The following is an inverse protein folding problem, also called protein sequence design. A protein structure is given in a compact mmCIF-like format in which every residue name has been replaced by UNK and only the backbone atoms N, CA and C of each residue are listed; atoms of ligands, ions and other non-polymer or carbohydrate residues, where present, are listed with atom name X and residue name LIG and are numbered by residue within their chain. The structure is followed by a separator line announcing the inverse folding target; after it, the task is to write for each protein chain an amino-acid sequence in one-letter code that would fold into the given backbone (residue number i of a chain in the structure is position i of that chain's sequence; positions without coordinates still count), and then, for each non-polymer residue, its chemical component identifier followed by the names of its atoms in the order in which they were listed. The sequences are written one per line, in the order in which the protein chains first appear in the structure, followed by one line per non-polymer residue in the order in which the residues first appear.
data_IF_309833880554
#
_entry.id   IF_309833880554
#
_cell.length_a   1.000
_cell.length_b   1.000
_cell.length_c   1.000
_cell.angle_alpha   90.00
_cell.angle_beta   90.00
_cell.angle_gamma   90.00
#
_symmetry.space_group_name_H-M   'P 1'
#
loop_
_entity.id
_entity.type
_entity.pdbx_description
1 polymer ?
#
# COMPACT_ATOMS: atom_id res chain seq x y z
N UNK A 1 -47.63 32.92 56.18
CA UNK A 1 -48.92 32.80 55.15
C UNK A 1 -49.44 33.86 55.38
N UNK A 2 -49.22 34.54 53.73
CA UNK A 2 -49.03 35.83 53.36
C UNK A 2 -50.33 35.96 52.21
N UNK A 3 -50.72 37.10 52.93
CA UNK A 3 -52.07 38.48 52.22
C UNK A 3 -52.42 38.42 50.94
N UNK A 4 -53.25 38.74 50.40
CA UNK A 4 -54.31 38.74 48.92
C UNK A 4 -54.06 40.49 48.83
N UNK A 5 -53.59 41.21 47.61
CA UNK A 5 -54.04 42.38 47.37
C UNK A 5 -54.39 42.72 45.86
N UNK A 6 -55.61 43.02 45.15
CA UNK A 6 -56.20 42.65 44.05
C UNK A 6 -55.60 44.03 42.92
N UNK A 7 -55.14 44.60 41.52
CA UNK A 7 -55.49 45.12 40.95
C UNK A 7 -55.62 46.47 40.80
N UNK A 8 -55.64 47.40 39.54
CA UNK A 8 -55.05 47.23 38.42
C UNK A 8 -54.12 48.85 38.12
N UNK A 9 -53.49 49.05 36.99
CA UNK A 9 -53.22 50.38 36.81
C UNK A 9 -52.74 50.26 35.38
N UNK A 10 -52.98 50.60 34.46
CA UNK A 10 -51.84 51.19 32.79
C UNK A 10 -51.51 52.07 32.69
N UNK A 11 -50.91 52.12 31.73
CA UNK A 11 -49.81 53.37 30.95
C UNK A 11 -48.99 53.01 30.80
N UNK A 12 -48.64 52.68 29.32
CA UNK A 12 -49.10 53.28 27.73
C UNK A 12 -47.53 53.93 27.36
N UNK A 13 -47.10 53.05 26.21
CA UNK A 13 -45.78 53.71 25.60
C UNK A 13 -45.05 52.73 24.70
N UNK A 14 -45.90 52.50 23.27
CA UNK A 14 -44.87 51.85 21.99
C UNK A 14 -44.43 53.37 21.13
N UNK A 15 -43.58 52.91 20.41
CA UNK A 15 -42.57 52.53 19.65
C UNK A 15 -41.10 52.84 19.16
N UNK A 16 -39.91 52.21 18.62
CA UNK A 16 -39.41 51.99 17.22
C UNK A 16 -38.18 51.77 17.81
N UNK A 17 -37.40 51.35 16.56
CA UNK A 17 -35.93 51.29 16.09
C UNK A 17 -35.49 50.15 16.86
N UNK A 18 -34.67 48.81 15.81
CA UNK A 18 -33.84 48.76 14.88
C UNK A 18 -33.17 47.90 14.99
N UNK A 19 -32.35 47.08 13.87
CA UNK A 19 -31.22 46.58 13.90
C UNK A 19 -30.59 45.58 15.02
N UNK A 20 -31.21 44.85 14.75
CA UNK A 20 -30.52 43.45 15.69
C UNK A 20 -30.58 42.38 14.37
N UNK A 21 -29.23 42.84 13.65
CA UNK A 21 -29.10 42.07 12.28
C UNK A 21 -28.74 40.51 13.08
N UNK A 22 -30.06 39.49 12.77
CA UNK A 22 -29.73 38.16 13.07
C UNK A 22 -28.83 37.89 11.94
N UNK A 23 -27.40 37.88 12.24
CA UNK A 23 -26.15 37.05 11.94
C UNK A 23 -26.77 36.05 10.50
N UNK A 24 -27.01 36.10 9.13
CA UNK A 24 -27.15 35.73 8.35
C UNK A 24 -26.85 34.16 8.50
N UNK A 25 -28.05 33.22 7.49
CA UNK A 25 -27.04 31.59 7.32
C UNK A 25 -26.07 31.55 7.06
N UNK A 26 -25.81 32.30 6.13
CA UNK A 26 -24.55 32.29 5.78
C UNK A 26 -23.06 32.69 6.14
N UNK A 27 -23.35 32.91 7.87
CA UNK A 27 -22.21 33.61 8.64
C UNK A 27 -21.78 31.98 9.66
N UNK A 28 -22.65 31.38 9.36
CA UNK A 28 -22.23 29.79 10.33
C UNK A 28 -21.35 28.74 9.35
N UNK A 29 -21.39 29.30 7.70
CA UNK A 29 -20.54 28.60 7.13
C UNK A 29 -19.06 28.95 6.60
N UNK A 30 -18.72 29.82 7.56
CA UNK A 30 -17.19 30.59 7.48
C UNK A 30 -16.79 29.55 9.14
N UNK A 31 -16.02 28.38 8.55
CA UNK A 31 -14.79 27.85 9.72
C UNK A 31 -14.80 26.76 10.49
N UNK A 32 -15.31 26.29 9.72
CA UNK A 32 -14.91 24.30 10.17
C UNK A 32 -13.41 24.29 9.02
N UNK A 33 -12.34 25.28 9.87
CA UNK A 33 -10.95 25.32 9.53
C UNK A 33 -10.64 23.48 9.33
N UNK A 34 -10.39 22.71 8.14
CA UNK A 34 -10.17 21.87 8.36
C UNK A 34 -8.72 21.50 9.01
N UNK A 35 -8.48 21.23 10.25
CA UNK A 35 -6.57 21.06 10.01
C UNK A 35 -6.09 20.34 9.65
N UNK A 36 -5.12 20.47 8.82
CA UNK A 36 -4.33 19.35 8.02
C UNK A 36 -3.93 18.42 9.07
N UNK A 37 -4.46 16.96 8.88
CA UNK A 37 -3.87 16.04 9.87
C UNK A 37 -2.24 15.64 9.17
N UNK A 38 -1.90 16.34 10.12
CA UNK A 38 0.28 16.09 9.08
C UNK A 38 0.43 14.45 9.73
N UNK A 39 0.72 13.47 8.74
CA UNK A 39 1.07 12.02 9.21
C UNK A 39 2.55 12.43 9.39
N UNK A 40 3.01 11.86 10.44
CA UNK A 40 4.26 11.93 11.45
C UNK A 40 5.17 10.51 10.42
N UNK A 41 6.32 10.48 10.64
CA UNK A 41 7.60 10.12 9.37
C UNK A 41 7.42 8.08 9.90
N UNK A 42 7.16 8.08 11.06
CA UNK A 42 6.82 6.71 11.50
C UNK A 42 5.57 6.45 11.67
N UNK A 43 4.47 6.95 11.14
CA UNK A 43 3.02 6.63 10.72
C UNK A 43 3.33 5.06 10.96
N UNK A 44 3.65 4.38 9.98
CA UNK A 44 3.77 3.08 9.67
C UNK A 44 4.22 2.07 11.22
N UNK A 45 4.77 2.85 11.99
CA UNK A 45 5.28 1.80 13.35
C UNK A 45 3.99 1.62 14.74
N UNK A 46 2.97 2.19 13.82
CA UNK A 46 1.67 2.56 14.60
C UNK A 46 0.75 1.12 14.73
N UNK A 47 0.77 0.43 13.44
CA UNK A 47 0.11 -0.85 13.22
C UNK A 47 0.91 -1.76 12.79
N UNK A 48 0.68 -3.03 12.69
CA UNK A 48 1.38 -4.50 12.01
C UNK A 48 1.18 -4.60 10.87
N UNK A 49 -0.37 -3.92 10.58
CA UNK A 49 -0.36 -3.99 9.03
C UNK A 49 0.41 -2.65 7.96
N UNK A 50 0.70 -1.68 8.55
CA UNK A 50 1.39 -0.74 7.86
C UNK A 50 3.45 -0.86 8.31
N UNK A 51 3.41 -1.81 9.04
CA UNK A 51 4.95 -2.44 9.01
C UNK A 51 4.85 -3.71 8.09
N UNK A 52 3.78 -3.95 7.86
CA UNK A 52 4.05 -5.43 7.06
C UNK A 52 4.01 -4.31 5.39
N UNK A 53 3.03 -3.48 5.10
CA UNK A 53 3.00 -2.59 3.57
C UNK A 53 4.11 -2.32 3.96
N UNK A 54 5.40 -1.56 4.61
CA UNK A 54 6.56 -0.79 4.40
C UNK A 54 7.91 -2.02 4.11
N UNK A 55 7.17 -3.31 5.35
CA UNK A 55 8.46 -4.31 4.64
C UNK A 55 8.36 -4.99 3.13
N UNK A 56 7.20 -4.95 2.88
CA UNK A 56 6.53 -5.04 1.11
C UNK A 56 7.47 -4.64 0.42
N UNK A 57 7.15 -3.10 0.64
CA UNK A 57 8.00 -2.27 -0.35
C UNK A 57 9.78 -2.71 -0.29
N UNK A 58 9.79 -2.72 0.98
CA UNK A 58 11.69 -2.77 1.77
C UNK A 58 12.32 -4.02 0.48
N UNK A 59 11.35 -4.81 0.41
CA UNK A 59 11.54 -6.08 -0.94
C UNK A 59 12.50 -5.81 -2.03
N UNK A 60 11.68 -4.90 -2.37
CA UNK A 60 12.26 -4.65 -3.90
C UNK A 60 13.99 -3.99 -3.98
N UNK A 61 14.30 -3.32 -2.38
CA UNK A 61 16.14 -2.97 -2.46
C UNK A 61 17.16 -4.32 -2.73
N UNK A 62 16.92 -5.28 -1.62
CA UNK A 62 17.37 -6.82 -1.78
C UNK A 62 17.26 -7.41 -3.13
N UNK A 63 16.38 -7.62 -3.73
CA UNK A 63 16.14 -7.58 -5.16
C UNK A 63 16.70 -7.00 -5.91
N UNK A 64 16.83 -5.28 -5.93
CA UNK A 64 17.43 -4.54 -7.06
C UNK A 64 19.02 -4.46 -6.84
N UNK A 65 19.64 -4.78 -5.57
CA UNK A 65 21.11 -5.04 -5.63
C UNK A 65 21.44 -6.23 -6.05
N UNK A 66 20.88 -7.03 -5.74
CA UNK A 66 20.85 -8.62 -6.81
C UNK A 66 20.75 -9.00 -8.32
N UNK A 67 19.58 -7.55 -8.46
CA UNK A 67 19.44 -7.69 -9.84
C UNK A 67 21.28 -6.93 -10.46
N UNK A 68 21.73 -6.16 -10.21
CA UNK A 68 22.61 -5.26 -10.31
C UNK A 68 23.88 -6.57 -10.57
N UNK A 69 24.02 -6.96 -9.46
CA UNK A 69 25.13 -7.96 -9.42
C UNK A 69 24.96 -8.60 -10.73
N UNK A 70 23.59 -9.61 -11.33
CA UNK A 70 23.79 -10.42 -11.80
C UNK A 70 23.62 -9.73 -13.01
N UNK A 71 24.11 -8.55 -13.23
CA UNK A 71 23.89 -7.92 -14.61
C UNK A 71 25.98 -7.53 -14.74
N UNK A 72 26.50 -7.58 -13.70
CA UNK A 72 27.57 -7.58 -13.51
C UNK A 72 28.14 -9.12 -14.13
N UNK A 73 28.12 -9.88 -13.47
CA UNK A 73 28.30 -11.65 -13.71
C UNK A 73 28.12 -11.24 -15.48
N UNK A 74 26.75 -11.19 -15.92
CA UNK A 74 27.02 -11.18 -17.19
C UNK A 74 27.61 -10.64 -18.15
N UNK A 75 28.02 -9.08 -17.79
CA UNK A 75 28.82 -8.37 -18.23
C UNK A 75 30.50 -8.81 -18.12
N UNK A 76 30.56 -9.53 -16.87
CA UNK A 76 32.03 -10.85 -16.81
C UNK A 76 32.31 -11.32 -17.76
N UNK A 77 30.90 -12.35 -18.19
CA UNK A 77 30.73 -13.40 -19.06
C UNK A 77 31.32 -12.88 -20.47
N UNK A 78 31.27 -11.86 -20.66
CA UNK A 78 31.53 -11.28 -22.27
C UNK A 78 33.26 -11.75 -22.85
N UNK A 79 34.20 -11.65 -21.76
CA UNK A 79 35.56 -12.54 -22.05
C UNK A 79 35.52 -13.88 -22.88
N UNK A 80 34.33 -14.39 -22.79
CA UNK A 80 34.68 -16.25 -22.84
C UNK A 80 34.52 -17.10 -21.66
N UNK A 81 34.24 -18.66 -21.93
CA UNK A 81 33.93 -19.62 -20.70
C UNK A 81 35.47 -19.65 -20.22
N UNK A 82 36.95 -19.32 -20.59
CA UNK A 82 38.00 -19.47 -20.12
C UNK A 82 38.28 -18.90 -19.46
N UNK A 83 37.46 -17.64 -18.62
CA UNK A 83 38.10 -16.53 -18.02
C UNK A 83 36.69 -16.57 -16.71
N UNK A 84 35.68 -16.91 -16.99
CA UNK A 84 34.97 -16.50 -16.25
C UNK A 84 35.01 -17.33 -15.14
N UNK A 85 34.84 -16.83 -13.84
CA UNK A 85 34.72 -17.26 -12.15
C UNK A 85 34.05 -16.41 -11.33
N UNK A 86 32.60 -17.41 -11.53
CA UNK A 86 31.43 -16.92 -10.79
C UNK A 86 32.12 -16.96 -9.24
N UNK A 87 31.48 -16.04 -8.70
CA UNK A 87 31.59 -15.60 -7.19
C UNK A 87 31.34 -16.92 -6.26
N UNK A 88 31.62 -17.72 -5.72
CA UNK A 88 31.53 -18.60 -4.77
C UNK A 88 31.62 -18.33 -3.24
N UNK A 89 32.11 -17.07 -2.70
CA UNK A 89 32.46 -17.40 -1.54
C UNK A 89 30.92 -17.52 -0.48
N UNK A 90 31.08 -17.83 0.71
CA UNK A 90 29.94 -18.43 1.24
C UNK A 90 29.07 -17.49 2.22
N UNK A 91 29.69 -16.29 2.22
CA UNK A 91 29.09 -14.82 2.01
C UNK A 91 28.43 -14.21 1.21
N UNK A 92 28.55 -14.58 -0.30
CA UNK A 92 28.07 -14.08 -1.44
C UNK A 92 26.45 -14.96 -1.19
N UNK A 93 26.47 -16.60 -1.08
CA UNK A 93 26.02 -17.86 -1.10
C UNK A 93 24.58 -17.13 -0.04
N UNK A 94 24.97 -16.63 0.91
CA UNK A 94 24.17 -16.44 2.64
C UNK A 94 23.51 -14.94 1.79
N UNK A 95 24.32 -13.97 1.24
CA UNK A 95 23.77 -13.38 0.35
C UNK A 95 22.79 -13.40 -0.64
N UNK A 96 22.67 -14.37 -1.30
CA UNK A 96 22.22 -14.81 -2.71
C UNK A 96 20.75 -15.40 -1.85
N UNK A 97 20.38 -16.38 -1.04
CA UNK A 97 19.69 -17.03 -0.21
C UNK A 97 18.91 -15.80 0.62
N UNK A 98 19.52 -14.91 1.23
CA UNK A 98 18.78 -13.98 1.86
C UNK A 98 17.54 -13.25 0.49
N UNK A 99 18.36 -12.23 -0.42
CA UNK A 99 17.52 -11.88 -1.68
C UNK A 99 16.71 -13.29 -2.47
N UNK A 100 16.89 -14.48 -2.29
CA UNK A 100 15.71 -15.08 -2.08
C UNK A 100 14.59 -15.18 -1.69
N UNK A 101 14.94 -15.11 -0.55
CA UNK A 101 13.92 -15.31 0.63
C UNK A 101 12.78 -14.33 0.53
N UNK A 102 13.42 -12.58 0.43
CA UNK A 102 12.47 -11.76 -0.50
C UNK A 102 12.27 -12.07 -1.36
N UNK A 103 12.88 -12.32 -2.26
CA UNK A 103 12.17 -12.33 -3.68
C UNK A 103 10.41 -12.88 -3.83
N UNK A 104 10.80 -14.58 -2.67
CA UNK A 104 9.77 -15.34 -2.61
C UNK A 104 8.86 -14.25 -1.82
N UNK A 105 9.09 -13.90 -1.15
CA UNK A 105 8.15 -12.78 -0.46
C UNK A 105 7.43 -11.86 -0.84
N UNK A 106 8.50 -11.56 -1.53
CA UNK A 106 7.45 -10.84 -2.73
C UNK A 106 7.07 -10.96 -3.55
N UNK A 107 7.06 -12.20 -3.87
CA UNK A 107 5.76 -13.00 -5.33
C UNK A 107 4.89 -13.34 -4.92
N UNK A 108 4.80 -13.56 -3.62
CA UNK A 108 3.55 -14.50 -2.50
C UNK A 108 2.41 -12.91 -2.04
N UNK A 109 3.49 -12.25 -1.98
CA UNK A 109 2.37 -11.16 -1.46
C UNK A 109 1.76 -10.08 -3.21
N UNK A 110 2.50 -9.90 -3.85
CA UNK A 110 1.97 -9.39 -5.46
C UNK A 110 1.05 -10.59 -5.75
N UNK A 111 1.29 -11.55 -6.09
CA UNK A 111 0.10 -12.70 -6.71
C UNK A 111 -0.84 -12.77 -5.56
N UNK A 112 -1.15 -12.90 -4.09
CA UNK A 112 -2.42 -12.83 -3.69
C UNK A 112 -2.67 -11.26 -4.22
N UNK A 113 -2.02 -10.48 -4.44
CA UNK A 113 -2.86 -8.63 -4.34
C UNK A 113 -3.61 -8.86 -5.65
N UNK A 114 -2.41 -9.72 -6.35
CA UNK A 114 -3.98 -9.59 -7.94
C UNK A 114 -4.96 -10.25 -8.29
N UNK A 115 -5.34 -11.23 -7.47
CA UNK A 115 -7.10 -11.17 -7.34
C UNK A 115 -8.19 -10.19 -6.87
N UNK A 116 -7.25 -9.02 -6.44
CA UNK A 116 -7.93 -7.85 -5.96
C UNK A 116 -8.11 -6.82 -7.36
N UNK A 117 -6.82 -6.74 -7.56
CA UNK A 117 -6.25 -5.44 -8.60
C UNK A 117 -6.51 -6.16 -10.28
N UNK A 118 -6.87 -7.63 -10.36
CA UNK A 118 -6.53 -7.56 -11.78
C UNK A 118 -8.85 -8.09 -12.16
N UNK A 119 -9.36 -7.34 -12.94
CA UNK A 119 -10.60 -7.67 -13.15
C UNK A 119 -11.12 -8.50 -14.55
N UNK A 120 -11.62 -9.44 -14.84
CA UNK A 120 -11.46 -9.63 -15.96
C UNK A 120 -13.04 -10.01 -16.27
N UNK A 121 -13.97 -9.34 -16.98
CA UNK A 121 -14.94 -9.56 -17.77
C UNK A 121 -14.72 -10.77 -18.35
N UNK A 122 -16.06 -11.85 -18.09
CA UNK A 122 -16.71 -13.05 -18.74
C UNK A 122 -18.19 -13.28 -19.10
N UNK A 123 -18.60 -12.60 -19.78
CA UNK A 123 -19.79 -12.08 -20.24
C UNK A 123 -20.64 -10.93 -19.07
N UNK A 124 -21.52 -11.51 -18.23
CA UNK A 124 -22.34 -10.57 -17.44
C UNK A 124 -21.20 -11.04 -16.20
N UNK A 125 -20.47 -11.78 -15.80
CA UNK A 125 -20.22 -11.65 -14.89
C UNK A 125 -18.22 -11.66 -14.55
N UNK A 126 -17.54 -11.22 -13.45
CA UNK A 126 -16.20 -11.07 -13.76
C UNK A 126 -15.84 -12.20 -13.23
N UNK A 127 -14.43 -12.90 -13.54
CA UNK A 127 -13.65 -13.98 -12.96
C UNK A 127 -13.37 -14.11 -11.50
N UNK A 128 -13.84 -14.72 -10.60
CA UNK A 128 -13.33 -15.12 -9.34
C UNK A 128 -12.17 -14.65 -8.95
N UNK A 129 -12.05 -14.10 -8.06
CA UNK A 129 -10.48 -13.47 -7.39
C UNK A 129 -9.97 -14.57 -7.02
N UNK A 130 -10.08 -15.91 -6.52
CA UNK A 130 -9.54 -16.80 -6.59
C UNK A 130 -9.08 -17.62 -7.51
N UNK A 131 -9.91 -17.29 -8.75
CA UNK A 131 -8.94 -18.19 -9.86
C UNK A 131 -7.50 -17.62 -10.28
N UNK A 132 -8.23 -16.32 -10.76
CA UNK A 132 -6.56 -15.25 -10.64
C UNK A 132 -5.81 -15.68 -9.95
N UNK A 133 -5.93 -15.43 -8.63
CA UNK A 133 -4.36 -15.99 -7.89
C UNK A 133 -4.15 -17.67 -7.60
N UNK A 134 -5.24 -18.52 -8.07
CA UNK A 134 -4.95 -19.86 -8.07
C UNK A 134 -3.81 -20.26 -9.30
N UNK A 135 -4.38 -19.22 -10.82
CA UNK A 135 -3.85 -19.26 -11.67
C UNK A 135 -2.68 -18.46 -11.94
N UNK A 136 -2.55 -17.28 -10.83
CA UNK A 136 -1.01 -16.46 -10.74
C UNK A 136 -0.09 -17.66 -10.36
N UNK A 137 -0.17 -18.35 -9.35
CA UNK A 137 -0.10 -19.55 -8.39
C UNK A 137 0.79 -20.70 -9.65
N UNK A 138 -0.02 -21.47 -10.23
CA UNK A 138 0.18 -22.64 -11.13
C UNK A 138 1.23 -21.25 -12.32
N UNK A 139 1.05 -20.63 -12.48
CA UNK A 139 2.10 -20.19 -14.06
C UNK A 139 3.33 -19.82 -12.99
N UNK A 140 3.50 -19.47 -12.15
CA UNK A 140 4.45 -19.28 -11.32
C UNK A 140 5.30 -20.35 -10.77
N UNK A 141 4.86 -21.74 -10.46
CA UNK A 141 4.82 -22.76 -10.74
C UNK A 141 5.71 -23.44 -11.96
N UNK A 142 4.75 -23.03 -13.20
CA UNK A 142 5.41 -23.79 -14.42
C UNK A 142 6.34 -22.92 -14.87
N UNK A 143 6.12 -21.52 -14.92
CA UNK A 143 7.60 -21.16 -14.77
C UNK A 143 8.89 -21.53 -13.93
N UNK A 144 8.74 -22.08 -12.84
CA UNK A 144 9.92 -22.47 -12.10
C UNK A 144 10.61 -23.94 -13.21
N UNK A 145 9.38 -24.97 -13.23
CA UNK A 145 9.89 -26.01 -13.57
C UNK A 145 10.27 -26.14 -15.03
N UNK A 146 9.87 -25.06 -15.91
CA UNK A 146 10.27 -25.15 -16.82
C UNK A 146 11.79 -24.22 -17.04
N UNK A 147 12.09 -23.36 -16.40
CA UNK A 147 13.22 -23.02 -16.41
C UNK A 147 14.24 -23.84 -15.80
N UNK A 148 13.71 -24.45 -14.85
CA UNK A 148 14.63 -25.30 -14.02
C UNK A 148 15.38 -26.60 -14.67
N UNK A 149 13.92 -26.96 -15.39
CA UNK A 149 13.84 -28.47 -16.20
C UNK A 149 15.29 -27.92 -17.75
N UNK A 150 14.70 -26.31 -18.22
CA UNK A 150 15.56 -26.29 -19.38
C UNK A 150 17.97 -25.79 -18.93
N UNK A 151 17.74 -25.53 -17.45
CA UNK A 151 19.05 -24.98 -17.03
C UNK A 151 19.51 -26.58 -16.73
N UNK A 152 18.70 -27.54 -16.34
CA UNK A 152 19.38 -29.40 -16.03
C UNK A 152 19.65 -29.71 -17.20
N UNK A 153 18.54 -29.82 -18.40
CA UNK A 153 18.96 -30.40 -19.49
C UNK A 153 19.91 -30.08 -20.26
N UNK A 154 19.82 -28.68 -20.56
CA UNK A 154 20.55 -27.58 -21.75
C UNK A 154 21.84 -27.93 -20.60
N UNK A 155 22.23 -28.27 -19.97
CA UNK A 155 23.82 -28.42 -18.79
C UNK A 155 24.53 -29.24 -18.94
N UNK A 156 23.83 -30.78 -19.69
CA UNK A 156 24.46 -31.43 -19.79
C UNK A 156 25.07 -31.51 -21.63
#
# INVERSE_FOLDING_TARGET
MGRQVSAPGAIQGEPAEAGREAGSPHDQVAASRAHPNRLPADWWRRNPRYLMYIVREFTAVPIAIWMVWFLIEIARMRGGATGYRPHQSLAFVIFSVVCLAFALWHSFTFLRLSGLIVRIPLGQRTVPAGVIVGGSFALLVLATVVVGGLLTLGGR
#
